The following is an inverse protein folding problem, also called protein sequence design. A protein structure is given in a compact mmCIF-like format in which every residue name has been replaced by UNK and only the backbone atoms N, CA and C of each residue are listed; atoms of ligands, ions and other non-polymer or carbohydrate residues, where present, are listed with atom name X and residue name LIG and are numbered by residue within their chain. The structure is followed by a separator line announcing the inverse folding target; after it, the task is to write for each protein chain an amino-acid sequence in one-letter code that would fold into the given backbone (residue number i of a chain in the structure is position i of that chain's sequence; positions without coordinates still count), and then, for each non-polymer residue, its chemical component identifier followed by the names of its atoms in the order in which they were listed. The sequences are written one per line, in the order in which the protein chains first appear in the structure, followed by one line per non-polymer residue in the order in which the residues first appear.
data_IF_472051054349
#
_entry.id   IF_472051054349
#
_cell.length_a   1.000
_cell.length_b   1.000
_cell.length_c   1.000
_cell.angle_alpha   90.00
_cell.angle_beta   90.00
_cell.angle_gamma   90.00
#
_symmetry.space_group_name_H-M   'P 1'
#
loop_
_entity.id
_entity.type
_entity.pdbx_description
1 polymer ?
#
# COMPACT_ATOMS: atom_id res chain seq x y z
N UNK A 1 10.12 -0.78 2.94
CA UNK A 1 9.73 -1.58 2.07
C UNK A 1 8.80 -2.97 2.88
N UNK A 2 8.37 -4.02 1.91
CA UNK A 2 7.67 -4.86 2.92
C UNK A 2 8.54 -5.87 1.74
N UNK A 3 8.23 -7.30 2.72
CA UNK A 3 7.90 -8.46 2.23
C UNK A 3 6.98 -9.12 1.81
N UNK A 4 6.66 -9.10 0.74
CA UNK A 4 5.66 -9.87 0.12
C UNK A 4 5.18 -11.22 -0.04
N UNK A 5 4.45 -12.34 -0.07
CA UNK A 5 4.49 -13.71 -0.22
C UNK A 5 4.42 -13.98 -1.91
N UNK A 6 3.27 -13.09 -2.20
CA UNK A 6 3.23 -13.98 -3.75
C UNK A 6 3.10 -12.00 -4.44
N UNK A 7 4.17 -11.76 -5.51
CA UNK A 7 3.97 -10.55 -6.16
C UNK A 7 3.04 -10.25 -7.30
N UNK A 8 2.11 -11.01 -7.90
CA UNK A 8 0.98 -11.00 -9.02
C UNK A 8 -0.08 -10.53 -7.58
N UNK A 9 -0.40 -11.41 -6.43
CA UNK A 9 -1.75 -10.29 -5.99
C UNK A 9 -1.36 -8.89 -5.39
N UNK A 10 0.17 -9.07 -4.67
CA UNK A 10 0.27 -8.16 -4.17
C UNK A 10 0.46 -6.28 -5.50
N UNK A 11 1.19 -6.91 -6.16
CA UNK A 11 1.21 -5.95 -7.69
C UNK A 11 -0.34 -5.04 -8.11
N UNK A 12 -1.61 -6.04 -8.25
CA UNK A 12 -2.61 -6.39 -8.53
C UNK A 12 -2.99 -5.31 -7.59
N UNK A 13 -3.04 -5.59 -6.32
CA UNK A 13 -3.66 -4.86 -5.23
C UNK A 13 -3.00 -2.79 -5.02
N UNK A 14 -1.68 -2.91 -5.12
CA UNK A 14 -1.10 -1.78 -5.35
C UNK A 14 -1.09 -0.51 -6.17
N UNK A 15 -1.42 -1.83 -7.56
CA UNK A 15 -2.00 -0.81 -8.92
C UNK A 15 -3.12 -0.89 -9.04
N UNK A 16 -4.07 -1.44 -9.47
CA UNK A 16 -5.11 -1.74 -9.43
C UNK A 16 -6.43 -1.42 -8.60
N UNK A 17 -6.17 -1.40 -7.57
CA UNK A 17 -7.11 -1.29 -6.14
C UNK A 17 -6.26 0.39 -5.55
N UNK A 18 -5.00 0.31 -5.20
CA UNK A 18 -4.83 1.32 -4.54
C UNK A 18 -4.46 2.73 -5.62
N UNK A 19 -4.26 2.25 -7.36
CA UNK A 19 -3.53 3.54 -8.06
C UNK A 19 -2.80 3.70 -7.95
N UNK A 20 -1.32 3.08 -7.43
CA UNK A 20 -0.01 3.13 -7.61
C UNK A 20 0.31 2.57 -9.11
N UNK A 21 1.52 3.18 -9.57
CA UNK A 21 2.18 2.65 -10.75
C UNK A 21 3.33 1.83 -10.25
N UNK A 22 3.61 0.62 -11.34
CA UNK A 22 5.29 0.10 -10.93
C UNK A 22 5.76 1.02 -11.99
N UNK A 23 7.00 1.10 -10.68
CA UNK A 23 7.88 2.29 -11.39
C UNK A 23 9.43 1.59 -11.49
N UNK A 24 9.69 0.55 -10.98
CA UNK A 24 10.78 -0.45 -11.18
C UNK A 24 10.54 -1.38 -10.64
N UNK A 25 11.11 -2.73 -11.62
CA UNK A 25 11.30 -4.15 -10.92
C UNK A 25 13.32 -4.49 -11.04
N UNK A 26 13.66 -5.01 -10.20
CA UNK A 26 14.72 -5.27 -10.08
C UNK A 26 15.13 -6.88 -9.48
N UNK A 27 15.69 -7.44 -10.18
CA UNK A 27 16.10 -8.55 -9.89
C UNK A 27 17.51 -8.82 -9.24
N UNK A 28 17.53 -9.79 -7.62
CA UNK A 28 18.30 -9.44 -7.07
C UNK A 28 18.80 -11.34 -7.05
N UNK A 29 18.34 -12.15 -7.97
CA UNK A 29 18.93 -13.02 -8.21
C UNK A 29 18.33 -14.69 -7.32
N UNK A 30 17.93 -13.86 -5.86
CA UNK A 30 16.83 -15.14 -5.62
C UNK A 30 15.52 -14.30 -4.45
N UNK A 31 15.65 -13.41 -5.21
CA UNK A 31 14.34 -12.10 -4.77
C UNK A 31 14.42 -11.14 -6.00
N UNK A 32 13.15 -10.35 -6.18
CA UNK A 32 12.41 -9.68 -6.66
C UNK A 32 12.27 -8.62 -6.12
N UNK A 33 12.54 -7.33 -6.47
CA UNK A 33 11.99 -5.75 -5.91
C UNK A 33 11.68 -5.40 -6.86
N UNK A 34 10.07 -4.74 -6.40
CA UNK A 34 9.07 -4.16 -7.02
C UNK A 34 8.94 -2.83 -6.71
N UNK A 35 9.16 -1.49 -7.31
CA UNK A 35 8.94 0.02 -6.27
C UNK A 35 8.22 0.33 -7.25
N UNK A 36 7.06 0.55 -6.48
CA UNK A 36 5.84 1.22 -6.71
C UNK A 36 5.62 2.83 -6.03
N UNK A 37 4.67 3.71 -6.57
CA UNK A 37 4.55 4.88 -6.21
C UNK A 37 3.28 5.21 -6.54
N UNK A 38 2.30 6.17 -5.82
CA UNK A 38 1.39 6.98 -6.93
C UNK A 38 2.28 7.63 -8.34
N UNK A 39 1.42 8.15 -9.32
CA UNK A 39 1.55 8.96 -10.44
C UNK A 39 2.27 9.93 -9.46
N UNK A 40 3.64 10.55 -10.68
CA UNK A 40 3.98 12.12 -10.79
C UNK A 40 3.18 13.03 -11.30
N UNK A 41 2.50 13.81 -10.93
CA UNK A 41 1.59 15.10 -12.11
C UNK A 41 2.60 15.09 -12.78
N UNK A 42 2.17 15.56 -13.95
CA UNK A 42 2.92 16.04 -15.23
C UNK A 42 4.08 15.09 -16.08
N UNK A 43 4.18 13.93 -15.80
CA UNK A 43 5.42 12.48 -15.55
C UNK A 43 4.73 11.89 -15.82
N UNK A 44 3.52 11.71 -16.57
CA UNK A 44 2.60 10.18 -17.30
C UNK A 44 3.09 10.08 -18.58
N UNK A 45 4.18 11.03 -18.94
CA UNK A 45 4.49 10.60 -20.70
C UNK A 45 6.20 9.66 -20.21
N UNK A 46 6.57 9.63 -19.42
CA UNK A 46 8.17 9.32 -19.01
C UNK A 46 7.98 7.56 -19.23
N UNK A 47 8.73 7.30 -19.85
CA UNK A 47 9.65 6.12 -20.15
C UNK A 47 9.77 5.05 -19.24
N UNK A 48 9.65 3.85 -19.26
CA UNK A 48 9.71 2.64 -18.43
C UNK A 48 11.23 2.98 -17.58
N UNK A 49 12.18 3.34 -18.28
CA UNK A 49 13.81 3.78 -18.28
C UNK A 49 13.71 4.98 -17.66
N UNK A 50 13.30 5.57 -17.89
CA UNK A 50 13.14 6.99 -16.93
C UNK A 50 13.01 6.81 -15.70
N UNK A 51 11.54 6.63 -15.51
CA UNK A 51 10.91 6.10 -14.53
C UNK A 51 11.70 5.27 -13.38
N UNK A 52 12.56 4.50 -13.76
CA UNK A 52 13.42 3.92 -13.13
C UNK A 52 15.14 4.09 -12.82
N UNK A 53 15.22 5.54 -13.75
CA UNK A 53 16.68 5.92 -13.74
C UNK A 53 15.93 7.09 -12.23
N UNK A 54 14.99 7.58 -12.31
CA UNK A 54 14.31 8.64 -11.08
C UNK A 54 13.44 8.21 -9.85
N UNK A 55 13.92 6.51 -9.77
CA UNK A 55 13.05 5.98 -8.56
C UNK A 55 13.48 6.33 -7.65
N UNK A 56 14.67 6.83 -7.30
CA UNK A 56 15.21 7.27 -5.94
C UNK A 56 15.06 8.50 -6.30
N UNK A 57 14.47 9.93 -6.90
CA UNK A 57 15.01 11.11 -7.08
C UNK A 57 13.49 11.39 -6.95
N UNK A 58 12.56 10.36 -5.69
CA UNK A 58 11.15 10.62 -5.50
C UNK A 58 11.01 10.59 -4.55
N UNK A 59 9.92 11.00 -3.92
CA UNK A 59 9.01 10.22 -2.58
C UNK A 59 8.20 9.47 -2.96
N UNK A 60 7.36 8.67 -1.77
CA UNK A 60 6.53 7.89 -1.29
C UNK A 60 6.96 6.60 -2.10
N UNK A 61 7.92 5.86 -2.12
CA UNK A 61 8.34 5.02 -2.74
C UNK A 61 8.09 4.23 -1.95
N UNK A 62 6.90 3.05 -2.12
CA UNK A 62 6.95 1.66 -1.69
C UNK A 62 7.82 0.70 -2.36
N UNK A 63 9.16 0.10 -1.73
CA UNK A 63 9.49 -1.06 -2.28
C UNK A 63 8.96 -2.63 -1.92
N UNK A 64 8.32 -3.44 -2.55
CA UNK A 64 8.08 -4.70 -2.71
C UNK A 64 9.32 -5.70 -2.72
N UNK A 65 9.05 -6.75 -1.92
CA UNK A 65 10.23 -7.35 -1.82
C UNK A 65 9.65 -9.06 -1.99
N UNK A 66 9.95 -9.51 -2.94
CA UNK A 66 9.30 -10.64 -3.33
C UNK A 66 10.49 -11.65 -3.32
N UNK A 67 10.62 -12.84 -2.03
CA UNK A 67 11.76 -14.15 -1.69
C UNK A 67 11.34 -15.02 -2.95
N UNK A 68 11.94 -15.59 -4.05
CA UNK A 68 10.99 -16.68 -4.89
C UNK A 68 10.65 -17.79 -3.89
N UNK A 69 9.42 -18.06 -4.67
CA UNK A 69 8.94 -19.59 -3.87
C UNK A 69 8.19 -19.14 -2.73
N UNK A 70 8.44 -18.24 -2.29
CA UNK A 70 7.14 -18.16 -0.71
C UNK A 70 5.83 -17.98 -1.36
N UNK A 71 4.97 -17.73 -2.77
CA UNK A 71 4.07 -17.98 -3.34
C UNK A 71 3.59 -19.57 -3.09
N UNK A 72 4.41 -20.38 -3.33
CA UNK A 72 3.90 -21.45 -3.80
C UNK A 72 4.33 -22.61 -2.71
N UNK A 73 5.07 -22.40 -1.48
CA UNK A 73 5.28 -22.58 -0.23
C UNK A 73 4.93 -23.10 0.68
N UNK A 74 3.44 -24.13 0.91
CA UNK A 74 2.86 -24.88 2.22
C UNK A 74 3.05 -24.30 3.32
N UNK A 75 4.53 -24.38 3.18
CA UNK A 75 5.10 -24.14 5.00
C UNK A 75 5.09 -22.93 5.35
N UNK A 76 5.19 -22.29 4.41
CA UNK A 76 5.22 -20.90 4.52
C UNK A 76 4.06 -19.79 4.95
N UNK A 77 4.03 -19.09 6.11
CA UNK A 77 2.70 -19.56 7.15
C UNK A 77 2.71 -17.54 6.62
N UNK A 78 3.39 -16.78 5.74
CA UNK A 78 3.41 -15.72 5.40
C UNK A 78 4.22 -15.00 6.47
N UNK A 79 4.18 -13.16 6.03
CA UNK A 79 5.61 -12.15 6.97
C UNK A 79 4.37 -11.81 8.01
N UNK A 80 5.44 -11.20 9.21
CA UNK A 80 4.98 -10.52 10.18
C UNK A 80 4.89 -9.41 9.92
N UNK A 81 3.55 -8.77 10.22
CA UNK A 81 2.66 -7.12 9.44
C UNK A 81 3.01 -6.29 10.68
N UNK A 82 3.71 -6.80 12.02
CA UNK A 82 4.17 -5.90 12.89
C UNK A 82 3.16 -5.38 13.97
N UNK A 83 2.15 -5.79 13.94
CA UNK A 83 0.59 -5.52 14.81
C UNK A 83 0.65 -6.26 15.60
N UNK A 84 1.41 -8.30 15.87
CA UNK A 84 0.97 -9.14 16.18
C UNK A 84 2.50 -9.65 17.04
N UNK A 85 2.15 -10.32 18.27
CA UNK A 85 3.56 -10.60 18.62
C UNK A 85 3.94 -12.13 18.17
N UNK A 86 5.18 -12.68 18.18
CA UNK A 86 6.04 -11.65 19.01
C UNK A 86 7.29 -11.09 18.18
N UNK A 87 6.33 -10.77 16.71
CA UNK A 87 6.64 -9.62 15.64
C UNK A 87 6.63 -8.32 15.95
N UNK A 88 6.04 -7.96 17.09
CA UNK A 88 5.07 -6.28 17.04
C UNK A 88 6.69 -5.02 17.09
N UNK A 89 6.48 -3.96 15.89
CA UNK A 89 7.51 -3.28 15.66
C UNK A 89 6.55 -1.94 14.54
N UNK A 90 6.51 -2.88 13.39
CA UNK A 90 6.23 -2.03 12.96
C UNK A 90 4.39 -1.72 12.32
N UNK A 91 3.98 -0.83 12.28
CA UNK A 91 1.98 -0.58 12.09
C UNK A 91 2.16 -0.32 11.35
N UNK A 92 2.03 0.79 10.03
CA UNK A 92 1.13 0.57 8.89
C UNK A 92 1.83 1.55 7.67
N UNK A 93 1.66 1.92 6.47
CA UNK A 93 1.59 3.21 5.90
C UNK A 93 0.04 3.77 5.94
N UNK A 94 0.12 4.80 5.50
CA UNK A 94 -0.91 6.21 5.26
C UNK A 94 -1.32 7.00 3.93
N UNK A 95 -2.23 6.08 3.23
CA UNK A 95 -2.41 6.91 1.70
C UNK A 95 -3.70 7.88 2.32
N UNK A 96 -3.07 9.44 1.94
CA UNK A 96 -4.40 10.38 1.80
C UNK A 96 -5.32 10.45 0.57
N UNK A 97 -6.34 10.54 1.26
CA UNK A 97 -7.77 10.94 -0.03
C UNK A 97 -8.20 12.08 0.23
N UNK A 98 -9.34 11.93 -0.75
CA UNK A 98 -9.56 13.77 -0.70
C UNK A 98 -10.98 13.41 -0.27
N UNK A 99 -11.57 12.12 -0.32
CA UNK A 99 -13.17 11.71 0.84
C UNK A 99 -12.73 10.36 1.07
N UNK A 100 -12.70 10.31 2.23
CA UNK A 100 -12.52 8.74 2.81
C UNK A 100 -13.75 7.82 2.70
N UNK A 101 -14.71 8.58 2.90
CA UNK A 101 -15.96 7.53 3.07
C UNK A 101 -16.08 7.23 1.44
N UNK A 102 -15.98 8.01 0.60
CA UNK A 102 -15.95 7.67 -0.67
C UNK A 102 -15.22 6.73 -1.15
N UNK A 103 -13.88 6.76 -0.82
CA UNK A 103 -12.47 5.42 -0.88
C UNK A 103 -13.63 4.61 -0.31
N UNK A 104 -13.62 4.60 0.64
CA UNK A 104 -13.98 2.99 1.84
C UNK A 104 -15.31 2.74 1.12
N UNK A 105 -16.12 3.01 0.34
CA UNK A 105 -17.03 2.84 -0.42
C UNK A 105 -16.73 1.85 -1.62
N UNK A 106 -15.77 2.45 -2.28
CA UNK A 106 -15.16 2.27 -3.60
C UNK A 106 -14.07 0.66 -3.13
N UNK A 107 -12.84 0.90 -2.03
CA UNK A 107 -12.59 -0.21 -1.61
C UNK A 107 -13.55 -1.51 -1.45
N UNK A 108 -14.62 -1.26 -0.20
CA UNK A 108 -15.34 -2.37 -0.58
C UNK A 108 -16.25 -2.96 -1.65
N UNK A 109 -16.67 -2.14 -2.42
CA UNK A 109 -17.42 -2.71 -3.76
C UNK A 109 -16.24 -3.61 -4.48
N UNK A 110 -15.20 -3.43 -4.22
CA UNK A 110 -13.38 -4.13 -4.94
C UNK A 110 -13.29 -5.29 -4.01
N UNK A 111 -13.99 -5.22 -3.20
CA UNK A 111 -13.80 -6.95 -1.98
C UNK A 111 -12.36 -6.75 -1.18
N UNK A 112 -12.11 -5.23 -1.00
CA UNK A 112 -11.06 -5.09 0.24
C UNK A 112 -11.51 -5.22 1.40
N UNK A 113 -10.68 -5.79 2.20
CA UNK A 113 -11.06 -6.42 3.83
C UNK A 113 -10.55 -5.28 4.64
N UNK A 114 -11.06 -4.93 5.46
CA UNK A 114 -11.42 -3.96 6.27
C UNK A 114 -10.69 -4.20 7.92
N UNK A 115 -9.53 -3.75 8.29
CA UNK A 115 -9.03 -4.20 9.57
C UNK A 115 -9.95 -2.97 10.65
N UNK A 116 -10.17 -1.73 10.14
CA UNK A 116 -11.42 -1.00 10.89
C UNK A 116 -12.45 0.09 9.61
N UNK A 117 -13.37 0.25 9.79
CA UNK A 117 -14.21 1.53 8.54
C UNK A 117 -14.29 2.68 9.74
N UNK A 118 -14.39 4.10 9.03
CA UNK A 118 -15.18 5.24 9.54
C UNK A 118 -16.05 5.09 10.99
N UNK A 119 -17.00 4.00 10.78
CA UNK A 119 -17.90 4.03 11.51
C UNK A 119 -17.17 3.10 13.00
N UNK A 120 -16.38 2.75 12.97
CA UNK A 120 -15.76 1.76 14.23
C UNK A 120 -15.12 2.48 14.89
N UNK A 121 -14.71 2.56 16.68
CA UNK A 121 -14.44 2.71 17.52
C UNK A 121 -14.84 4.53 17.51
N UNK A 122 -13.67 5.25 18.30
CA UNK A 122 -13.71 6.58 18.26
C UNK A 122 -13.09 8.07 17.14
N UNK A 123 -12.32 7.34 16.23
CA UNK A 123 -11.80 7.96 15.30
C UNK A 123 -12.74 7.48 14.05
N UNK A 124 -13.55 8.32 14.10
CA UNK A 124 -14.79 8.69 12.81
C UNK A 124 -13.63 9.41 11.65
N UNK A 125 -12.72 9.48 11.27
CA UNK A 125 -12.52 10.05 9.81
C UNK A 125 -11.31 9.46 9.56
N UNK A 126 -11.12 7.87 9.65
CA UNK A 126 -10.01 7.26 9.65
C UNK A 126 -10.36 5.67 9.34
N UNK A 127 -9.37 4.92 7.96
CA UNK A 127 -10.09 3.65 8.39
C UNK A 127 -8.64 3.14 8.21
N UNK A 128 -8.49 2.06 8.20
CA UNK A 128 -7.95 0.53 7.67
C UNK A 128 -8.16 -0.19 7.16
N UNK A 129 -7.53 -0.46 5.87
CA UNK A 129 -7.32 -1.75 5.20
C UNK A 129 -6.28 -2.68 5.69
N UNK A 130 -6.60 -3.94 4.87
CA UNK A 130 -5.30 -5.19 4.76
C UNK A 130 -4.86 -4.66 3.34
N UNK A 131 -3.50 -5.08 2.86
CA UNK A 131 -3.39 -5.59 1.69
C UNK A 131 -2.89 -7.10 1.68
N UNK A 132 -2.48 -8.11 0.77
CA UNK A 132 -2.72 -9.24 0.74
C UNK A 132 -1.80 -9.96 1.66
N UNK A 133 -0.56 -9.47 1.94
CA UNK A 133 0.24 -10.18 3.40
C UNK A 133 -0.39 -9.24 4.79
N UNK A 134 -1.42 -9.22 4.94
CA UNK A 134 -2.20 -8.38 5.99
C UNK A 134 -1.14 -7.30 6.47
N UNK A 135 -0.09 -6.31 5.99
CA UNK A 135 0.07 -4.96 6.29
C UNK A 135 -0.94 -3.93 6.44
N UNK A 136 -0.94 -3.51 7.36
CA UNK A 136 -2.54 -2.23 7.87
C UNK A 136 -1.99 -1.04 6.53
N UNK A 137 -2.74 -0.48 6.13
CA UNK A 137 -2.68 0.75 5.46
C UNK A 137 -3.98 1.29 5.70
N UNK A 138 -3.39 2.60 6.31
CA UNK A 138 -4.49 3.79 7.11
C UNK A 138 -4.89 4.48 5.65
N UNK A 139 -6.25 4.71 5.75
CA UNK A 139 -7.07 5.76 4.81
C UNK A 139 -7.68 6.88 5.84
N UNK A 140 -6.56 8.15 5.24
CA UNK A 140 -6.57 9.51 5.87
C UNK A 140 -7.48 10.64 4.67
N UNK A 141 -7.80 11.68 5.48
CA UNK A 141 -7.94 13.04 4.49
C UNK A 141 -7.11 13.34 3.98
N UNK A 142 -6.70 13.83 2.94
CA UNK A 142 -5.76 14.92 2.66
C UNK A 142 -6.51 16.02 2.84
N UNK A 143 -5.35 16.90 3.82
CA UNK A 143 -5.32 17.88 4.54
C UNK A 143 -6.28 17.24 6.00
N UNK A 144 -5.24 17.61 7.15
CA UNK A 144 -5.87 17.57 8.45
C UNK A 144 -7.04 18.73 8.56
N UNK A 145 -7.58 17.89 9.10
CA UNK A 145 -9.02 18.66 9.86
C UNK A 145 -9.24 20.03 9.33
N UNK A 146 -9.43 20.44 8.75
CA UNK A 146 -10.58 21.99 9.08
C UNK A 146 -11.19 21.31 9.61
N UNK A 147 -10.88 21.95 11.30
CA UNK A 147 -11.74 22.12 12.64
C UNK A 147 -12.74 22.84 12.31
N UNK A 148 -14.02 22.74 12.30
CA UNK A 148 -15.20 23.83 12.24
C UNK A 148 -14.24 24.69 13.26
N UNK A 149 -14.32 25.66 12.29
CA UNK A 149 -14.11 27.12 12.19
C UNK A 149 -15.09 27.84 11.23
N UNK A 150 -16.49 27.61 11.87
CA UNK A 150 -17.48 27.78 11.20
C UNK A 150 -17.96 28.86 12.40
N UNK A 151 -18.41 29.79 11.97
CA UNK A 151 -18.99 30.92 12.22
C UNK A 151 -18.63 32.09 13.78
#
# INVERSE_FOLDING_TARGET
MFRIKDAKVSLKFYTEILGMELVHKSDGGDFTNYFLAFPEEGKEHLSAEEKADRKFMREGILELCHNWGTESDPEFKGYANGNEEPGRGFGHIAVSVDDVQAECDRLEKLGVEFKKRPQDGKMKHIAFIYDPDRYWIEIVPNGGKKGEKGM
#
